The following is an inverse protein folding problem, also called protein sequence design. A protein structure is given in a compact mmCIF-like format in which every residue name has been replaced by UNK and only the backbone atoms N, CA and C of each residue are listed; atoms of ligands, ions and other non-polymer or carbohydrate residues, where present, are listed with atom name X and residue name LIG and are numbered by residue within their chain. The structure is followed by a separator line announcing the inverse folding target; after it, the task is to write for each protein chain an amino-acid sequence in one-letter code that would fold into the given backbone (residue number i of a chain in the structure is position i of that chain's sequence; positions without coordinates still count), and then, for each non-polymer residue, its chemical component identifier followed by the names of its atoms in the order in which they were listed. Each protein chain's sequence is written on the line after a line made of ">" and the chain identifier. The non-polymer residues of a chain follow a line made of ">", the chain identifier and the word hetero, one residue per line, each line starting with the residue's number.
data_IF_358754175392
#
_entry.id   IF_358754175392
#
_cell.length_a   1.000
_cell.length_b   1.000
_cell.length_c   1.000
_cell.angle_alpha   90.00
_cell.angle_beta   90.00
_cell.angle_gamma   90.00
#
_symmetry.space_group_name_H-M   'P 1'
#
loop_
_entity.id
_entity.type
_entity.pdbx_description
1 polymer ?
#
# COMPACT_ATOMS: atom_id res chain seq x y z
N UNK A 1 -18.25 10.83 -20.68
CA UNK A 1 -17.59 9.71 -20.76
C UNK A 1 -17.10 9.27 -18.98
N UNK A 2 -17.80 8.41 -18.48
CA UNK A 2 -17.70 8.00 -16.60
C UNK A 2 -16.63 8.48 -16.51
N UNK A 3 -16.15 9.28 -15.54
CA UNK A 3 -15.78 9.62 -14.29
C UNK A 3 -15.56 8.73 -13.29
N UNK A 4 -16.68 7.74 -13.01
CA UNK A 4 -16.77 7.31 -12.06
C UNK A 4 -16.83 6.23 -11.73
N UNK A 5 -15.95 5.43 -12.23
CA UNK A 5 -16.09 3.71 -12.23
C UNK A 5 -14.62 3.50 -11.55
N UNK A 6 -14.10 4.51 -10.68
CA UNK A 6 -12.53 4.09 -10.06
C UNK A 6 -12.22 4.03 -8.90
N UNK A 7 -12.88 3.99 -7.92
CA UNK A 7 -13.35 3.78 -6.89
C UNK A 7 -13.50 2.08 -6.22
N UNK A 8 -13.63 1.76 -7.62
CA UNK A 8 -13.48 0.29 -7.28
C UNK A 8 -12.32 -0.39 -7.78
N UNK A 9 -11.79 -0.25 -8.55
CA UNK A 9 -10.91 -0.88 -9.44
C UNK A 9 -10.02 -1.82 -9.08
N UNK A 10 -9.60 -1.73 -7.33
CA UNK A 10 -8.55 -3.22 -7.12
C UNK A 10 -9.49 -3.67 -5.55
N UNK A 11 -10.64 -4.58 -6.25
CA UNK A 11 -11.23 -5.59 -5.77
C UNK A 11 -10.07 -6.84 -5.29
N UNK A 12 -10.34 -7.59 -4.38
CA UNK A 12 -9.40 -8.40 -3.98
C UNK A 12 -7.47 -8.26 -3.76
N UNK A 13 -7.28 -7.50 -3.82
CA UNK A 13 -5.77 -7.27 -3.26
C UNK A 13 -5.51 -8.31 -2.61
N UNK A 14 -4.77 -9.42 -2.59
CA UNK A 14 -4.40 -10.13 -1.92
C UNK A 14 -2.56 -9.39 -1.59
N UNK A 15 -1.38 -8.84 -1.95
CA UNK A 15 -0.32 -8.22 -1.77
C UNK A 15 -0.10 -7.12 -1.66
N UNK A 16 0.55 -6.23 -0.42
CA UNK A 16 0.96 -4.71 -0.99
C UNK A 16 2.63 -4.97 -0.47
N UNK A 17 3.45 -4.33 -1.43
CA UNK A 17 5.01 -4.46 -1.67
C UNK A 17 4.96 -2.68 -1.55
N UNK A 18 5.96 -2.56 -0.41
CA UNK A 18 6.65 -1.06 -0.04
C UNK A 18 8.11 -0.87 -0.38
N UNK A 19 8.32 0.01 -0.71
CA UNK A 19 9.90 0.67 -0.26
C UNK A 19 10.06 2.20 -0.02
N UNK A 20 10.81 2.05 1.19
CA UNK A 20 11.18 3.03 1.73
C UNK A 20 11.71 4.23 0.74
N UNK A 21 11.80 5.02 0.34
CA UNK A 21 12.19 6.19 -0.17
C UNK A 21 13.34 7.10 0.46
N UNK A 22 13.71 7.65 1.52
CA UNK A 22 14.61 7.89 1.98
C UNK A 22 15.48 7.36 2.66
N UNK A 23 15.32 5.86 2.74
CA UNK A 23 16.02 4.54 3.88
C UNK A 23 15.87 5.06 5.17
N UNK A 24 15.13 6.03 5.68
CA UNK A 24 14.70 6.37 7.57
C UNK A 24 13.94 5.10 8.17
N UNK A 25 14.07 4.41 7.07
CA UNK A 25 13.16 2.90 8.28
C UNK A 25 14.42 1.60 7.55
N UNK A 26 14.55 1.33 8.57
CA UNK A 26 15.10 -0.09 8.45
C UNK A 26 13.99 -1.11 8.43
N UNK A 27 13.96 -1.52 7.49
CA UNK A 27 12.81 -1.94 6.88
C UNK A 27 13.20 -3.75 7.37
N UNK A 28 14.68 -4.24 6.88
CA UNK A 28 14.87 -5.59 7.18
C UNK A 28 14.60 -6.03 8.73
N UNK A 29 14.68 -5.24 9.87
CA UNK A 29 14.42 -5.41 11.48
C UNK A 29 12.62 -5.93 11.08
N UNK A 30 12.20 -5.79 10.40
CA UNK A 30 10.72 -5.92 10.24
C UNK A 30 9.82 -6.81 10.60
N UNK A 31 10.52 -7.94 9.40
CA UNK A 31 10.13 -9.12 8.64
C UNK A 31 9.22 -10.09 8.61
N UNK A 32 9.28 -10.44 10.42
CA UNK A 32 8.23 -11.42 11.01
C UNK A 32 6.76 -10.58 10.98
N UNK A 33 6.44 -9.18 11.17
CA UNK A 33 5.43 -8.86 11.52
C UNK A 33 4.00 -8.91 9.73
N UNK A 34 4.99 -9.14 8.97
CA UNK A 34 4.44 -8.69 7.52
C UNK A 34 4.04 -10.12 6.93
N UNK A 35 3.42 -10.74 7.53
CA UNK A 35 2.64 -12.08 7.35
C UNK A 35 1.59 -12.76 7.91
N UNK A 36 1.06 -11.57 8.16
CA UNK A 36 0.03 -11.96 9.37
C UNK A 36 -1.32 -11.87 8.58
N UNK A 37 -2.49 -12.39 8.51
CA UNK A 37 -3.53 -12.21 7.41
C UNK A 37 -4.12 -10.94 8.05
N UNK A 38 -4.60 -9.76 6.67
CA UNK A 38 -4.78 -8.45 6.90
C UNK A 38 -5.82 -8.17 5.79
N UNK A 39 -6.72 -7.09 6.30
CA UNK A 39 -7.85 -6.69 5.56
C UNK A 39 -7.21 -5.60 4.84
N UNK A 40 -7.39 -5.42 3.20
CA UNK A 40 -6.58 -3.88 2.38
C UNK A 40 -7.80 -3.70 1.80
N UNK A 41 -7.26 -2.68 1.84
CA UNK A 41 -8.70 -1.80 1.15
C UNK A 41 -7.92 -0.40 0.89
N UNK A 42 -7.73 -0.59 -1.05
CA UNK A 42 -7.63 0.79 -1.30
C UNK A 42 -8.58 1.66 -1.74
N UNK A 43 -8.45 3.11 -1.86
CA UNK A 43 -9.42 3.75 -2.17
C UNK A 43 -8.82 5.31 -3.24
N UNK A 44 -9.45 5.29 -4.29
CA UNK A 44 -8.54 6.96 -5.27
C UNK A 44 -10.18 7.78 -5.15
N UNK A 45 -9.46 8.27 -4.62
CA UNK A 45 -10.76 10.29 -5.14
C UNK A 45 -10.56 11.02 -6.01
N UNK A 46 -10.74 11.68 -6.86
CA UNK A 46 -10.63 12.37 -8.03
C UNK A 46 -10.83 13.41 -7.28
N UNK A 47 -9.85 14.12 -7.60
CA UNK A 47 -10.27 16.15 -7.73
C UNK A 47 -9.88 16.96 -8.68
N UNK A 48 -10.87 18.04 -9.25
CA UNK A 48 -10.25 18.77 -10.46
C UNK A 48 -10.70 20.47 -9.87
N UNK A 49 -9.36 21.12 -9.68
CA UNK A 49 -8.98 22.45 -9.65
C UNK A 49 -8.26 23.29 -10.79
N UNK A 50 -8.60 24.32 -10.85
CA UNK A 50 -7.53 25.23 -11.66
C UNK A 50 -6.21 25.25 -11.98
N UNK A 51 -5.68 24.24 -11.13
CA UNK A 51 -4.49 24.06 -11.25
C UNK A 51 -4.23 22.59 -11.72
N UNK A 52 -4.86 21.62 -11.79
CA UNK A 52 -5.12 20.34 -13.16
C UNK A 52 -5.95 19.27 -12.32
N UNK A 53 -5.85 18.04 -12.64
CA UNK A 53 -6.17 16.82 -12.11
C UNK A 53 -5.72 16.39 -10.68
N UNK A 54 -6.45 16.38 -9.73
CA UNK A 54 -5.46 15.51 -8.24
C UNK A 54 -6.28 13.90 -7.81
N UNK A 55 -5.52 13.18 -7.63
CA UNK A 55 -5.68 11.91 -7.40
C UNK A 55 -5.58 11.70 -5.90
N UNK A 56 -6.29 12.01 -5.05
CA UNK A 56 -6.21 11.37 -3.27
C UNK A 56 -6.54 9.88 -3.03
N UNK A 57 -5.01 9.19 -3.14
CA UNK A 57 -5.21 7.64 -3.15
C UNK A 57 -4.64 7.41 -1.82
N UNK A 58 -5.38 6.08 -1.08
CA UNK A 58 -5.50 6.05 0.40
C UNK A 58 -5.48 4.26 0.58
N UNK A 59 -4.63 3.63 0.64
CA UNK A 59 -4.25 2.37 1.27
C UNK A 59 -4.55 1.57 2.31
N UNK A 60 -5.12 1.28 2.84
CA UNK A 60 -5.69 1.05 4.67
C UNK A 60 -5.25 -0.73 4.45
N UNK A 61 -4.61 -0.91 5.37
CA UNK A 61 -3.57 -2.28 5.76
C UNK A 61 -4.68 -2.64 7.47
N UNK A 62 -5.28 -3.51 7.24
CA UNK A 62 -6.24 -3.73 8.98
C UNK A 62 -5.55 -4.62 9.37
N UNK A 63 -4.98 -5.30 10.58
CA UNK A 63 -4.50 -6.40 11.36
C UNK A 63 -5.51 -6.47 12.29
N UNK A 64 -5.81 -7.59 12.50
CA UNK A 64 -7.25 -8.04 13.99
C UNK A 64 -6.45 -7.74 15.06
N UNK A 65 -4.68 -7.90 15.38
CA UNK A 65 -4.29 -8.13 16.79
C UNK A 65 -2.45 -8.31 16.83
N UNK A 66 -2.37 -7.38 17.70
CA UNK A 66 -0.72 -7.15 17.49
C UNK A 66 -0.17 -6.93 19.34
N UNK A 67 0.95 -7.51 18.86
CA UNK A 67 1.39 -7.24 20.20
C UNK A 67 2.46 -5.93 21.08
N UNK A 68 2.49 -5.66 21.39
CA UNK A 68 3.41 -4.17 22.27
C UNK A 68 4.30 -4.07 21.40
N UNK A 69 5.25 -4.98 21.53
CA UNK A 69 6.50 -4.71 20.65
C UNK A 69 6.22 -4.38 19.10
N UNK A 70 4.67 -4.92 17.50
CA UNK A 70 4.68 -5.05 17.46
C UNK A 70 3.85 -3.38 16.98
N UNK A 71 3.38 -2.96 17.39
CA UNK A 71 2.55 -1.55 17.82
C UNK A 71 3.97 -0.56 17.71
N UNK A 72 4.83 -1.18 18.37
CA UNK A 72 6.44 0.38 18.60
C UNK A 72 7.29 0.14 16.85
N UNK A 73 7.17 -0.92 16.53
CA UNK A 73 7.69 -1.69 15.32
C UNK A 73 6.77 -0.45 14.12
N UNK A 74 5.59 -0.87 14.40
CA UNK A 74 4.67 -0.02 13.13
C UNK A 74 4.76 1.42 13.19
N UNK A 75 5.04 2.10 14.61
CA UNK A 75 4.95 3.61 14.75
C UNK A 75 6.52 4.03 14.27
N UNK A 76 7.55 3.28 14.24
CA UNK A 76 8.73 3.48 13.46
C UNK A 76 8.09 3.40 11.57
N UNK A 77 7.40 2.51 11.02
CA UNK A 77 6.82 2.61 9.76
C UNK A 77 6.48 4.28 9.33
N UNK A 78 5.87 4.95 10.07
CA UNK A 78 5.19 5.92 10.18
C UNK A 78 6.03 7.63 9.82
N UNK A 79 7.20 7.30 10.36
CA UNK A 79 8.39 8.33 10.12
C UNK A 79 8.77 7.88 8.64
N UNK A 80 8.34 6.89 7.40
CA UNK A 80 9.13 7.00 6.70
C UNK A 80 7.95 7.22 5.42
N UNK A 81 8.62 7.89 4.37
CA UNK A 81 7.17 7.73 3.07
C UNK A 81 8.14 6.66 1.82
N UNK A 82 6.59 6.12 1.38
CA UNK A 82 6.67 4.98 0.55
C UNK A 82 6.47 4.56 -1.14
N UNK A 83 7.20 4.19 -1.90
CA UNK A 83 6.75 3.73 -3.11
C UNK A 83 5.81 2.84 -2.74
N UNK A 84 5.14 2.17 -3.22
CA UNK A 84 3.77 1.57 -2.92
C UNK A 84 3.40 0.64 -4.55
N UNK A 85 3.52 -0.88 -4.38
CA UNK A 85 2.69 -1.97 -5.51
C UNK A 85 1.97 -2.75 -4.54
N UNK A 86 1.04 -3.13 -5.46
CA UNK A 86 0.12 -3.82 -5.02
C UNK A 86 -0.45 -4.78 -6.12
N UNK A 87 -0.33 -6.18 -5.84
CA UNK A 87 -0.91 -7.15 -6.46
C UNK A 87 -2.69 -7.50 -6.29
N UNK A 88 -3.06 -8.16 -7.02
CA UNK A 88 -4.18 -8.61 -7.25
C UNK A 88 -4.22 -9.95 -6.98
N UNK A 89 -5.27 -10.74 -6.39
CA UNK A 89 -5.61 -12.19 -6.95
C UNK A 89 -5.56 -12.71 -8.09
N UNK A 90 -5.57 -12.20 -8.87
CA UNK A 90 -5.19 -12.96 -10.73
C UNK A 90 -4.05 -12.50 -11.02
N UNK A 91 -3.15 -12.05 -9.91
CA UNK A 91 -2.07 -11.95 -10.24
C UNK A 91 -1.94 -10.55 -11.30
N UNK A 92 -2.42 -9.59 -11.32
CA UNK A 92 -2.09 -8.30 -11.49
C UNK A 92 -1.55 -7.50 -10.91
N UNK A 93 -0.22 -6.64 -11.15
CA UNK A 93 0.48 -5.85 -10.24
C UNK A 93 0.54 -4.51 -10.74
N UNK A 94 0.32 -3.50 -10.10
CA UNK A 94 -0.18 -2.25 -10.27
C UNK A 94 0.73 -1.14 -9.57
N UNK A 95 1.56 -0.05 -9.44
CA UNK A 95 2.15 0.95 -9.20
C UNK A 95 1.09 1.89 -8.96
N UNK A 96 0.70 1.89 -7.33
CA UNK A 96 -0.07 3.44 -6.66
C UNK A 96 0.65 4.13 -6.19
N UNK A 97 1.84 4.57 -5.92
CA UNK A 97 2.71 5.32 -5.86
C UNK A 97 3.94 5.40 -6.43
N UNK A 98 4.51 6.48 -7.73
CA UNK A 98 5.45 6.25 -8.01
C UNK A 98 6.55 7.12 -7.18
N UNK A 99 8.01 7.43 -7.14
CA UNK A 99 9.00 7.46 -6.74
C UNK A 99 8.63 9.43 -6.36
N UNK A 100 8.21 10.08 -7.40
CA UNK A 100 8.04 11.76 -7.46
C UNK A 100 6.86 11.48 -6.76
N UNK A 101 5.98 11.06 -5.98
CA UNK A 101 4.88 11.35 -5.72
C UNK A 101 4.49 9.83 -4.29
N UNK A 102 5.68 9.42 -3.80
CA UNK A 102 5.44 9.20 -2.28
C UNK A 102 4.22 8.65 -1.57
N UNK A 103 3.94 7.51 -0.90
CA UNK A 103 3.05 8.10 0.54
C UNK A 103 3.73 7.91 1.21
N UNK A 104 2.72 8.57 2.14
CA UNK A 104 3.30 8.79 3.83
C UNK A 104 2.17 7.67 4.50
N UNK A 105 2.61 7.13 5.12
CA UNK A 105 2.70 6.02 6.25
C UNK A 105 2.01 6.81 7.59
N UNK A 106 0.63 6.68 7.93
CA UNK A 106 -0.34 6.63 9.10
C UNK A 106 -0.58 5.39 10.02
N UNK A 107 -0.58 5.23 11.11
CA UNK A 107 -0.78 4.46 12.16
C UNK A 107 -2.54 5.12 12.54
N UNK A 108 -3.39 4.09 12.69
CA UNK A 108 -4.38 3.79 13.33
C UNK A 108 -5.10 2.85 14.30
N UNK A 109 -5.92 3.15 15.44
CA UNK A 109 -6.54 2.20 15.81
C UNK A 109 -7.99 1.54 15.34
N UNK A 110 -8.73 1.15 15.11
CA UNK A 110 -10.28 1.14 14.86
C UNK A 110 -10.77 -0.19 15.63
N UNK A 111 -11.65 0.12 16.59
CA UNK A 111 -12.40 -0.96 17.76
C UNK A 111 -12.85 -2.15 16.82
N UNK A 112 -13.41 -2.04 15.62
CA UNK A 112 -14.20 -3.15 14.55
C UNK A 112 -13.01 -3.99 13.64
N UNK A 113 -11.96 -3.09 13.38
CA UNK A 113 -10.99 -3.44 12.23
C UNK A 113 -9.30 -3.49 12.93
N UNK A 114 -9.20 -3.40 14.05
CA UNK A 114 -7.77 -3.48 14.89
C UNK A 114 -7.01 -1.73 14.24
N UNK A 115 -6.00 -2.39 14.30
CA UNK A 115 -4.85 -1.70 13.90
C UNK A 115 -5.14 -1.61 12.75
N UNK A 116 -4.50 -0.06 11.99
CA UNK A 116 -4.70 -0.22 10.56
C UNK A 116 -2.80 0.38 10.30
N UNK A 117 -2.62 0.36 8.85
CA UNK A 117 -1.69 1.18 8.57
C UNK A 117 -2.25 2.23 6.76
N UNK A 118 -2.30 3.09 7.06
CA UNK A 118 -3.29 3.88 6.28
C UNK A 118 -1.99 4.78 5.41
N UNK A 119 -1.52 4.43 4.19
CA UNK A 119 -0.56 4.77 3.12
C UNK A 119 -1.69 6.07 2.54
N UNK A 120 -1.17 7.72 2.57
CA UNK A 120 -2.14 8.42 1.90
C UNK A 120 -0.82 9.34 0.84
N UNK A 121 -1.49 9.38 -0.81
CA UNK A 121 -0.99 10.47 -1.15
C UNK A 121 -1.43 11.37 -1.71
N UNK A 122 -1.27 12.47 -2.47
CA UNK A 122 -2.19 13.20 -3.67
C UNK A 122 -1.58 13.64 -4.51
N UNK A 123 -1.41 12.90 -6.05
CA UNK A 123 -0.99 12.76 -7.18
C UNK A 123 -1.72 13.10 -8.35
N UNK A 124 -1.01 13.81 -9.90
CA UNK A 124 -1.74 13.96 -10.39
C UNK A 124 -1.62 12.35 -11.31
N UNK A 125 -0.53 11.62 -11.24
CA UNK A 125 -0.52 10.18 -11.78
C UNK A 125 -1.53 9.08 -11.19
N UNK A 126 -2.33 8.24 -11.94
CA UNK A 126 -3.17 7.18 -11.65
C UNK A 126 -2.36 6.08 -11.43
N UNK A 127 -2.96 4.97 -10.66
CA UNK A 127 -2.18 3.35 -11.01
C UNK A 127 -2.02 3.20 -12.01
N UNK A 128 -0.65 2.92 -12.14
CA UNK A 128 -0.41 2.15 -13.45
C UNK A 128 -0.40 0.87 -13.24
N UNK A 129 -1.25 -0.05 -14.37
CA UNK A 129 -0.51 -1.58 -14.64
C UNK A 129 0.86 -1.58 -14.90
N UNK A 130 1.33 -2.98 -14.42
CA UNK A 130 3.00 -3.00 -14.61
C UNK A 130 3.29 -4.34 -15.13
N UNK A 131 2.66 -5.08 -14.83
CA UNK A 131 2.97 -6.73 -15.36
C UNK A 131 1.23 -7.74 -14.56
N UNK A 132 1.23 -8.76 -15.15
CA UNK A 132 0.93 -9.92 -14.58
C UNK A 132 2.68 -11.08 -14.57
N UNK A 133 1.69 -11.40 -12.59
CA UNK A 133 2.68 -11.92 -12.18
C UNK A 133 1.80 -13.34 -11.40
N UNK A 134 2.80 -14.42 -11.51
CA UNK A 134 2.02 -15.81 -10.90
C UNK A 134 1.11 -15.94 -9.59
N UNK A 135 0.14 -16.30 -9.40
CA UNK A 135 -0.62 -15.90 -8.13
C UNK A 135 -0.10 -16.53 -6.82
N UNK A 136 1.10 -17.09 -7.01
CA UNK A 136 1.60 -17.97 -5.77
C UNK A 136 2.66 -17.33 -5.70
N UNK A 137 3.23 -16.42 -6.49
CA UNK A 137 4.23 -16.01 -6.10
C UNK A 137 4.22 -14.40 -5.70
N UNK A 138 5.52 -13.62 -5.16
CA UNK A 138 5.38 -12.48 -4.27
C UNK A 138 5.10 -11.25 -5.85
N UNK A 139 5.32 -9.89 -5.27
CA UNK A 139 5.86 -9.18 -6.23
C UNK A 139 7.17 -8.97 -6.77
N UNK A 140 7.56 -9.73 -8.09
CA UNK A 140 8.52 -10.08 -8.43
C UNK A 140 9.07 -8.69 -9.58
N UNK A 141 10.02 -7.21 -8.82
CA UNK A 141 10.33 -5.94 -9.99
C UNK A 141 11.47 -5.82 -9.94
N UNK A 142 12.47 -6.13 -11.44
CA UNK A 142 13.88 -5.58 -11.15
C UNK A 142 13.60 -4.20 -10.34
N UNK A 143 15.35 -3.76 -9.41
CA UNK A 143 15.44 -2.27 -9.52
C UNK A 143 14.69 -2.12 -8.24
N UNK A 144 14.03 -2.60 -7.18
CA UNK A 144 13.25 -1.91 -5.97
C UNK A 144 14.29 -3.33 -4.61
N UNK A 145 14.55 -2.67 -4.11
CA UNK A 145 15.18 -3.00 -2.79
C UNK A 145 14.49 -4.07 -1.63
N UNK A 146 12.58 -3.67 -1.43
CA UNK A 146 12.47 -4.41 -0.25
C UNK A 146 11.05 -4.99 -1.10
N UNK A 147 10.30 -6.20 -0.83
CA UNK A 147 9.32 -6.54 -1.43
C UNK A 147 8.79 -6.67 0.58
N UNK A 148 7.15 -6.40 0.57
CA UNK A 148 6.42 -6.96 1.49
C UNK A 148 5.64 -8.13 0.91
N UNK A 149 5.62 -8.95 1.73
CA UNK A 149 4.35 -10.02 1.27
C UNK A 149 3.40 -10.54 2.30
N UNK A 150 2.08 -9.85 1.69
CA UNK A 150 1.16 -10.33 2.47
C UNK A 150 0.80 -10.94 1.76
N UNK A 151 0.84 -12.89 1.81
CA UNK A 151 -0.39 -14.10 1.42
C UNK A 151 -1.94 -13.44 2.59
N UNK A 152 -2.55 -13.14 1.92
CA UNK A 152 -4.15 -13.87 2.25
C UNK A 152 -4.12 -15.30 2.05
N UNK A 153 -3.69 -16.24 3.62
CA UNK A 153 -4.32 -17.09 4.27
C UNK A 153 -5.71 -17.95 3.58
#
# INVERSE_FOLDING_TARGET
>A
MELGKNTSLFQNICLVQIRSVDDTVDLSSLTSIYHTPSKIRHNISYSHNDSGNLNRQTLTISYPGLSTSDFSQFNQLSRGVYNVFIKLDNGDVYMISPLEFPMELNTSYDKDSGHQLNFTNSSPVIPVFINNQSENDGIILDQFDYTFDFKVA
#
